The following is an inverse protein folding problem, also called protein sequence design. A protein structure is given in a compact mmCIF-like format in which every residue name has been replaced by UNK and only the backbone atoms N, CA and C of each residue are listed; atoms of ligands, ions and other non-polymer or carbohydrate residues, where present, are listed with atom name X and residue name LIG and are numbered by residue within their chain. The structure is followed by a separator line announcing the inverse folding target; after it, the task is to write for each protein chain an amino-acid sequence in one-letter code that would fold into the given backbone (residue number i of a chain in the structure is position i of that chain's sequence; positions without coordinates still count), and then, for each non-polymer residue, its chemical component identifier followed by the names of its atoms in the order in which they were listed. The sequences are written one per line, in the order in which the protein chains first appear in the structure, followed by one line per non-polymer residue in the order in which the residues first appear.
data_IF_669847595208
#
_entry.id   IF_669847595208
#
_cell.length_a   1.000
_cell.length_b   1.000
_cell.length_c   1.000
_cell.angle_alpha   90.00
_cell.angle_beta   90.00
_cell.angle_gamma   90.00
#
_symmetry.space_group_name_H-M   'P 1'
#
loop_
_entity.id
_entity.type
_entity.pdbx_description
1 polymer ?
#
# COMPACT_ATOMS: atom_id res chain seq x y z
N UNK A 1 22.18 -11.17 -8.21
CA UNK A 1 21.98 -9.83 -7.53
C UNK A 1 20.84 -9.27 -8.83
N UNK A 2 19.74 -9.63 -9.06
CA UNK A 2 18.62 -9.79 -9.58
C UNK A 2 17.82 -9.27 -8.11
N UNK A 3 17.70 -9.77 -7.03
CA UNK A 3 16.80 -9.86 -6.00
C UNK A 3 16.53 -8.53 -5.07
N UNK A 4 17.85 -7.63 -5.62
CA UNK A 4 17.56 -6.58 -4.15
C UNK A 4 16.61 -5.88 -4.93
N UNK A 5 16.31 -5.68 -5.90
CA UNK A 5 15.51 -4.32 -6.82
C UNK A 5 14.21 -4.66 -6.57
N UNK A 6 13.86 -6.19 -6.58
CA UNK A 6 12.19 -6.45 -6.25
C UNK A 6 11.68 -5.82 -5.10
N UNK A 7 12.25 -6.41 -3.71
CA UNK A 7 11.84 -5.88 -2.68
C UNK A 7 11.58 -4.64 -2.32
N UNK A 8 12.73 -3.42 -3.01
CA UNK A 8 12.50 -2.04 -3.00
C UNK A 8 11.63 -1.62 -3.60
N UNK A 9 10.96 -2.04 -4.85
CA UNK A 9 9.70 -1.53 -5.50
C UNK A 9 8.58 -1.63 -5.09
N UNK A 10 7.95 -2.17 -4.14
CA UNK A 10 6.74 -2.99 -3.68
C UNK A 10 6.48 -1.73 -2.97
N UNK A 11 6.92 -1.31 -1.77
CA UNK A 11 7.19 -0.37 -0.45
C UNK A 11 6.76 0.95 -0.71
N UNK A 12 7.39 1.86 -1.99
CA UNK A 12 7.05 2.88 -2.38
C UNK A 12 5.60 3.51 -2.54
N UNK A 13 4.93 2.03 -2.73
CA UNK A 13 2.98 2.36 -3.07
C UNK A 13 2.62 2.85 -1.77
N UNK A 14 3.31 2.81 -0.70
CA UNK A 14 2.90 3.14 0.64
C UNK A 14 2.83 3.87 0.98
N UNK A 15 4.31 4.40 1.03
CA UNK A 15 4.73 5.76 1.33
C UNK A 15 4.05 7.18 0.95
N UNK A 16 3.61 6.71 -0.24
CA UNK A 16 2.28 7.67 -0.61
C UNK A 16 0.64 8.09 0.06
N UNK A 17 0.57 6.82 0.59
CA UNK A 17 -0.90 6.46 1.71
C UNK A 17 -0.47 7.33 2.93
N UNK A 18 1.13 6.97 3.01
CA UNK A 18 1.53 7.35 4.44
C UNK A 18 1.36 8.93 4.53
N UNK A 19 2.48 9.51 3.53
CA UNK A 19 2.57 11.04 3.26
C UNK A 19 1.12 11.79 2.83
N UNK A 20 -0.36 11.33 2.68
CA UNK A 20 -1.30 11.81 3.13
C UNK A 20 -1.20 12.18 5.04
N UNK A 21 -0.56 11.76 5.30
CA UNK A 21 -0.72 11.09 6.93
C UNK A 21 -0.07 12.25 7.09
N UNK A 22 1.91 12.54 6.66
CA UNK A 22 2.79 13.24 7.33
C UNK A 22 2.49 14.81 7.13
N UNK A 23 1.90 15.17 6.33
CA UNK A 23 1.92 16.74 6.27
C UNK A 23 0.59 17.25 7.25
N UNK A 24 -0.15 16.38 7.93
CA UNK A 24 -1.29 16.92 9.49
C UNK A 24 -0.22 17.24 10.13
N UNK A 25 0.83 16.78 10.62
CA UNK A 25 1.62 16.51 11.26
C UNK A 25 2.70 18.20 11.60
N UNK A 26 3.10 18.55 10.43
CA UNK A 26 4.14 19.38 10.62
C UNK A 26 3.30 20.89 10.59
N UNK A 27 1.87 21.08 10.57
CA UNK A 27 1.16 21.88 10.60
C UNK A 27 0.38 22.15 12.31
N UNK A 28 0.10 21.21 12.46
CA UNK A 28 -1.05 20.65 14.16
C UNK A 28 0.20 20.91 15.10
N UNK A 29 1.54 20.66 14.96
CA UNK A 29 2.58 20.65 15.99
C UNK A 29 2.59 22.51 16.37
N UNK A 30 2.77 23.35 15.06
CA UNK A 30 2.94 24.60 15.66
C UNK A 30 2.00 25.64 15.98
N UNK A 31 0.49 24.82 15.75
CA UNK A 31 -0.70 25.40 16.59
C UNK A 31 -1.03 25.05 17.71
N UNK A 32 -0.75 23.57 18.54
CA UNK A 32 -1.13 22.83 19.67
C UNK A 32 -0.09 23.22 20.18
N UNK A 33 0.70 24.28 20.43
CA UNK A 33 1.28 24.10 21.85
C UNK A 33 0.07 25.16 22.82
N UNK A 34 -0.74 25.59 22.68
CA UNK A 34 -1.61 26.54 23.39
C UNK A 34 -3.29 25.78 23.88
N UNK A 35 -3.34 24.12 23.73
CA UNK A 35 -4.69 24.27 24.89
C UNK A 35 -4.77 22.75 24.77
N UNK A 36 -4.42 21.82 25.92
CA UNK A 36 -4.12 20.48 26.23
C UNK A 36 -5.31 20.16 27.46
N UNK A 37 -6.41 19.53 27.04
CA UNK A 37 -7.78 18.84 27.22
C UNK A 37 -7.87 17.70 26.76
N UNK A 38 -7.91 16.45 27.84
CA UNK A 38 -8.24 15.07 27.87
C UNK A 38 -9.82 14.94 27.55
N UNK A 39 -9.84 13.82 26.77
CA UNK A 39 -11.22 12.96 27.00
C UNK A 39 -10.68 11.50 26.30
N UNK A 40 -10.88 10.69 26.89
CA UNK A 40 -10.69 8.94 27.05
C UNK A 40 -12.02 8.54 26.19
N UNK A 41 -11.56 7.82 25.25
CA UNK A 41 -12.33 6.54 24.70
C UNK A 41 -11.69 5.52 24.43
N UNK A 42 -12.11 4.54 25.30
CA UNK A 42 -11.17 3.39 25.41
C UNK A 42 -11.79 2.10 24.03
N UNK A 43 -11.09 1.97 22.99
CA UNK A 43 -10.96 0.65 22.45
C UNK A 43 -10.27 -0.03 22.52
N UNK A 44 -9.77 -1.15 23.87
CA UNK A 44 -8.60 -1.91 23.93
C UNK A 44 -7.61 -2.48 22.95
N UNK A 45 -6.57 -1.62 22.16
CA UNK A 45 -5.54 -2.31 21.34
C UNK A 45 -4.86 -3.10 22.24
N UNK A 46 -5.03 -3.90 21.76
CA UNK A 46 -3.71 -5.00 22.77
C UNK A 46 -2.37 -5.09 21.98
N UNK A 47 -2.41 -4.48 20.98
CA UNK A 47 -0.71 -4.11 20.41
C UNK A 47 -0.07 -3.65 21.70
N UNK A 48 1.23 -3.50 21.43
CA UNK A 48 2.38 -2.92 21.94
C UNK A 48 2.51 -1.43 21.72
N UNK A 49 1.91 -0.95 23.24
CA UNK A 49 1.81 0.90 22.68
C UNK A 49 2.62 1.29 21.94
N UNK A 50 3.93 0.44 21.73
CA UNK A 50 5.05 1.68 20.81
C UNK A 50 4.90 1.04 19.50
N UNK A 51 4.11 0.14 19.41
CA UNK A 51 3.92 -0.73 17.82
C UNK A 51 2.40 -0.91 17.67
N UNK A 52 2.04 -0.09 16.41
CA UNK A 52 0.86 0.72 15.75
C UNK A 52 0.79 -0.05 14.42
N UNK A 53 0.65 -1.30 13.80
CA UNK A 53 -0.14 -1.45 12.68
C UNK A 53 -1.48 -1.15 12.32
N UNK A 54 -1.25 -0.88 11.14
CA UNK A 54 -2.54 -0.93 10.12
C UNK A 54 -2.62 -1.17 8.82
N UNK A 55 -3.64 -1.49 8.14
CA UNK A 55 -3.57 -1.93 6.81
C UNK A 55 -4.03 -0.97 5.67
N UNK A 56 -3.33 -0.71 4.72
CA UNK A 56 -3.39 -0.04 3.58
C UNK A 56 -4.30 -1.01 2.33
N UNK A 57 -4.82 -0.52 2.04
CA UNK A 57 -6.06 -1.35 1.01
C UNK A 57 -6.27 -0.51 -0.23
N UNK A 58 -5.89 -1.01 -1.34
CA UNK A 58 -5.97 -0.83 -2.78
C UNK A 58 -7.34 -1.70 -3.06
N UNK A 59 -7.87 -1.20 -4.18
CA UNK A 59 -9.25 -2.19 -4.21
C UNK A 59 -9.42 -1.56 -5.78
N UNK A 60 -9.86 -2.63 -7.14
CA UNK A 60 -10.04 -2.69 -8.51
C UNK A 60 -11.33 -1.82 -8.29
N UNK A 61 -12.29 -1.99 -7.47
CA UNK A 61 -13.91 -1.57 -7.44
C UNK A 61 -14.35 0.31 -8.50
N UNK A 62 -15.22 -0.04 -8.89
CA UNK A 62 -15.30 0.41 -9.82
C UNK A 62 -16.97 1.18 -9.34
N UNK A 63 -17.34 2.29 -10.07
CA UNK A 63 -18.00 3.12 -9.11
C UNK A 63 -19.47 1.79 -9.90
N UNK A 64 -20.47 1.83 -8.71
CA UNK A 64 -21.82 0.97 -8.89
C UNK A 64 -21.61 -0.81 -8.71
N UNK A 65 -20.44 -1.06 -8.49
CA UNK A 65 -19.76 -2.49 -8.26
C UNK A 65 -19.99 -2.85 -6.93
N UNK A 66 -20.75 -3.51 -6.47
CA UNK A 66 -21.16 -4.35 -4.93
C UNK A 66 -19.79 -5.65 -4.33
N UNK A 67 -19.13 -6.18 -5.16
CA UNK A 67 -18.11 -6.87 -4.47
C UNK A 67 -16.55 -6.24 -5.80
N UNK A 68 -15.46 -6.29 -4.68
CA UNK A 68 -14.36 -6.25 -5.75
C UNK A 68 -13.07 -6.43 -4.77
N UNK A 69 -11.93 -6.66 -5.34
CA UNK A 69 -11.27 -7.33 -4.55
C UNK A 69 -9.97 -6.34 -4.42
N UNK A 70 -9.21 -6.37 -3.18
CA UNK A 70 -7.85 -6.37 -2.65
C UNK A 70 -6.88 -6.20 -3.56
N UNK A 71 -6.77 -5.21 -4.30
CA UNK A 71 -5.11 -5.70 -5.70
C UNK A 71 -3.81 -5.69 -4.80
N UNK A 72 -3.86 -4.61 -3.55
CA UNK A 72 -2.98 -4.06 -2.67
C UNK A 72 -3.01 -4.43 -1.56
N UNK A 73 -2.23 -4.92 -0.68
CA UNK A 73 -2.79 -4.77 0.81
C UNK A 73 -1.50 -4.88 0.90
N UNK A 74 -0.75 -3.97 2.24
CA UNK A 74 -0.04 -3.50 3.29
C UNK A 74 0.16 -3.45 4.68
N UNK A 75 0.86 -3.99 5.34
CA UNK A 75 0.91 -4.02 6.57
C UNK A 75 1.88 -2.53 6.73
N UNK A 76 1.29 -1.19 7.45
CA UNK A 76 1.93 -0.07 7.84
C UNK A 76 1.97 -0.26 9.31
N UNK A 77 3.29 -0.35 9.48
CA UNK A 77 3.77 -1.00 11.06
C UNK A 77 4.42 0.41 11.34
N UNK A 78 4.08 1.35 12.43
CA UNK A 78 4.62 2.29 13.05
C UNK A 78 5.14 2.01 14.33
N UNK A 79 6.95 1.65 14.31
CA UNK A 79 7.34 1.46 15.29
C UNK A 79 8.28 1.94 15.87
N UNK A 80 7.33 2.82 16.94
CA UNK A 80 8.29 3.85 18.26
C UNK A 80 9.59 3.32 19.17
N UNK A 81 9.71 1.95 19.23
CA UNK A 81 10.30 1.02 19.80
C UNK A 81 11.58 1.42 19.61
N UNK A 82 11.94 1.09 18.11
CA UNK A 82 12.94 0.99 16.89
C UNK A 82 13.10 2.19 16.44
N UNK A 83 11.98 3.37 16.28
CA UNK A 83 12.06 4.27 15.71
C UNK A 83 11.91 4.09 14.28
N UNK A 84 11.35 3.32 13.57
CA UNK A 84 11.53 2.90 12.23
C UNK A 84 9.81 2.85 11.34
N UNK A 85 9.59 2.74 10.21
CA UNK A 85 8.24 2.83 9.79
C UNK A 85 8.62 1.06 9.06
N UNK A 86 7.85 0.53 8.95
CA UNK A 86 7.55 -0.63 8.23
C UNK A 86 6.41 -1.38 7.30
N UNK A 87 6.98 -1.21 6.53
CA UNK A 87 6.14 -1.62 5.03
C UNK A 87 6.06 -2.66 4.50
N UNK A 88 5.11 -3.83 4.99
CA UNK A 88 5.34 -5.09 4.84
C UNK A 88 4.12 -5.55 3.42
N UNK A 89 3.97 -5.86 2.37
CA UNK A 89 3.32 -6.15 0.80
C UNK A 89 2.83 -7.77 1.69
N UNK A 90 1.53 -7.80 1.00
CA UNK A 90 1.58 -9.59 1.35
C UNK A 90 0.38 -9.21 -0.59
N UNK A 91 1.05 -10.53 -1.47
CA UNK A 91 0.82 -10.45 -2.33
C UNK A 91 -0.60 -11.72 -2.19
N UNK A 92 -1.26 -10.42 -3.08
CA UNK A 92 -2.75 -10.76 -3.18
C UNK A 92 -3.13 -12.52 -3.44
N UNK A 93 -2.56 -12.87 -3.95
CA UNK A 93 -2.84 -14.44 -4.45
C UNK A 93 -1.99 -15.47 -3.38
N UNK A 94 -1.52 -15.00 -2.52
CA UNK A 94 -1.47 -15.71 -1.43
C UNK A 94 -2.32 -16.53 -0.55
N UNK A 95 -1.79 -18.07 -1.18
CA UNK A 95 -2.92 -19.00 -0.17
C UNK A 95 -3.32 -19.25 0.80
N UNK A 96 -4.42 -18.83 1.47
CA UNK A 96 -4.71 -18.90 3.11
C UNK A 96 -6.10 -19.55 3.03
N UNK A 97 -6.32 -19.65 4.56
CA UNK A 97 -7.33 -19.57 4.90
C UNK A 97 -8.68 -18.79 5.32
N UNK A 98 -9.50 -18.30 4.95
CA UNK A 98 -10.34 -17.65 4.81
C UNK A 98 -11.59 -17.86 6.02
N UNK A 99 -11.81 -16.95 7.19
CA UNK A 99 -12.98 -17.65 7.99
C UNK A 99 -14.33 -17.83 7.56
N UNK A 100 -15.01 -18.81 7.39
CA UNK A 100 -16.22 -18.66 7.29
C UNK A 100 -16.31 -18.73 5.56
N UNK A 101 -15.35 -19.04 5.01
CA UNK A 101 -15.34 -19.09 3.21
C UNK A 101 -14.25 -20.57 2.95
N UNK A 102 -13.45 -20.98 3.85
CA UNK A 102 -11.95 -21.89 3.22
C UNK A 102 -11.57 -21.18 2.62
N UNK A 103 -10.10 -22.42 1.76
CA UNK A 103 -8.90 -21.97 1.70
C UNK A 103 -9.27 -21.15 0.23
N UNK A 104 -8.72 -20.10 -0.22
CA UNK A 104 -8.30 -19.05 -1.23
C UNK A 104 -7.51 -18.16 -1.27
N UNK A 105 -7.48 -17.53 -2.56
CA UNK A 105 -6.50 -16.14 -2.32
C UNK A 105 -6.80 -15.34 -1.38
N UNK A 106 -5.22 -14.35 -0.99
CA UNK A 106 -5.72 -13.57 0.15
C UNK A 106 -6.67 -12.47 -0.29
N UNK A 107 -7.01 -12.08 -1.76
CA UNK A 107 -7.31 -10.65 -1.76
C UNK A 107 -8.83 -11.39 -1.90
N UNK A 108 -9.44 -12.92 -2.27
CA UNK A 108 -10.68 -12.92 -2.04
C UNK A 108 -11.25 -12.69 -0.54
N UNK A 109 -10.24 -12.48 0.64
CA UNK A 109 -11.06 -12.24 1.89
C UNK A 109 -11.68 -10.83 1.79
N UNK A 110 -11.21 -9.77 1.08
CA UNK A 110 -11.65 -8.49 0.95
C UNK A 110 -13.36 -8.76 0.19
N UNK A 111 -13.18 -9.39 -0.77
CA UNK A 111 -14.37 -9.80 -1.85
C UNK A 111 -15.79 -9.90 -1.50
N UNK A 112 -15.61 -11.48 0.37
CA UNK A 112 -16.02 -11.85 0.75
C UNK A 112 -16.85 -11.20 1.69
N UNK A 113 -16.13 -10.35 2.78
CA UNK A 113 -16.00 -9.55 3.91
C UNK A 113 -15.66 -8.39 4.32
N UNK A 114 -14.97 -7.36 2.80
CA UNK A 114 -14.39 -6.40 3.20
C UNK A 114 -13.74 -6.55 4.04
N UNK A 115 -12.58 -5.44 4.91
CA UNK A 115 -11.79 -4.89 5.72
C UNK A 115 -11.95 -5.76 7.07
N UNK A 116 -13.54 -6.34 7.36
CA UNK A 116 -13.51 -7.31 8.52
C UNK A 116 -12.51 -8.37 8.26
N UNK A 117 -13.05 -9.05 7.19
CA UNK A 117 -12.72 -10.61 7.23
C UNK A 117 -10.80 -10.60 6.48
N UNK A 118 -10.88 -9.83 5.80
CA UNK A 118 -9.32 -9.69 5.35
C UNK A 118 -8.79 -9.07 7.02
N UNK A 119 -9.12 -8.59 7.89
CA UNK A 119 -8.32 -8.40 9.12
C UNK A 119 -8.17 -9.70 9.64
N UNK A 120 -9.29 -10.56 9.95
CA UNK A 120 -9.42 -11.83 10.46
C UNK A 120 -9.08 -13.11 9.79
N UNK A 121 -8.63 -12.69 8.27
CA UNK A 121 -7.78 -13.78 7.61
C UNK A 121 -6.85 -13.54 8.00
N UNK A 122 -5.79 -11.77 7.83
CA UNK A 122 -4.75 -11.97 8.16
C UNK A 122 -4.02 -12.70 10.07
N UNK A 123 -5.21 -11.89 10.32
CA UNK A 123 -4.69 -13.07 11.67
C UNK A 123 -4.58 -13.97 12.39
N UNK A 124 -5.58 -14.78 11.43
CA UNK A 124 -5.60 -16.33 11.28
C UNK A 124 -4.50 -17.34 10.54
N UNK A 125 -4.26 -16.50 9.44
CA UNK A 125 -2.92 -17.29 9.02
C UNK A 125 -1.72 -16.45 9.23
N UNK A 126 -1.52 -15.29 9.58
CA UNK A 126 0.11 -14.49 10.29
C UNK A 126 0.27 -14.15 11.78
N UNK A 127 -1.15 -14.09 12.19
CA UNK A 127 -0.99 -14.00 13.41
C UNK A 127 -0.85 -12.63 13.98
N UNK A 128 -1.08 -11.75 12.69
CA UNK A 128 -0.68 -10.55 12.96
C UNK A 128 -2.14 -9.85 13.48
N UNK A 129 -2.50 -9.18 14.12
CA UNK A 129 -3.47 -7.77 14.91
C UNK A 129 -4.37 -6.73 13.74
N UNK A 130 -5.02 -6.33 13.21
CA UNK A 130 -5.60 -5.33 12.74
C UNK A 130 -6.74 -4.45 12.98
N UNK A 131 -7.15 -3.82 12.98
CA UNK A 131 -7.99 -2.73 13.26
C UNK A 131 -7.70 -1.71 12.72
N UNK A 132 -6.96 -0.88 12.11
CA UNK A 132 -7.54 0.15 11.45
C UNK A 132 -6.77 0.08 9.94
N UNK A 133 -7.48 0.74 9.19
CA UNK A 133 -7.12 0.75 7.80
C UNK A 133 -6.96 2.11 7.22
N UNK A 134 -6.44 2.70 5.89
CA UNK A 134 -6.85 3.26 4.67
C UNK A 134 -7.15 2.47 3.37
N UNK A 135 -7.80 2.61 2.53
CA UNK A 135 -8.30 2.54 1.42
C UNK A 135 -8.77 3.15 0.25
N UNK A 136 -7.79 3.04 -0.81
CA UNK A 136 -7.99 4.01 -1.61
C UNK A 136 -8.41 2.94 -3.03
N UNK A 137 -8.97 3.04 -3.95
CA UNK A 137 -9.25 3.09 -5.45
C UNK A 137 -8.84 3.76 -6.40
N UNK A 138 -9.16 3.20 -7.68
CA UNK A 138 -8.33 3.76 -8.73
C UNK A 138 -8.90 4.84 -9.33
N UNK A 139 -9.99 5.14 -9.02
CA UNK A 139 -10.57 6.04 -9.23
C UNK A 139 -10.32 7.91 -8.26
N UNK A 140 -10.51 7.04 -6.92
CA UNK A 140 -10.01 7.95 -5.95
C UNK A 140 -8.23 8.51 -6.36
N UNK A 141 -7.54 7.24 -6.34
CA UNK A 141 -5.98 7.62 -6.78
C UNK A 141 -6.31 8.60 -7.86
N UNK A 142 -6.70 8.55 -9.20
CA UNK A 142 -6.93 9.53 -10.35
C UNK A 142 -7.05 10.65 -9.76
N UNK A 143 -7.94 10.98 -9.16
CA UNK A 143 -8.58 12.37 -8.13
C UNK A 143 -7.65 13.00 -7.55
N UNK A 144 -6.92 11.97 -6.59
CA UNK A 144 -5.55 12.06 -6.11
C UNK A 144 -4.60 13.34 -6.26
N UNK A 145 -4.12 12.58 -7.35
CA UNK A 145 -3.13 12.66 -8.81
C UNK A 145 -3.45 13.92 -9.15
N UNK A 146 -4.70 14.36 -9.77
CA UNK A 146 -5.27 15.81 -10.73
C UNK A 146 -5.44 16.44 -9.10
N UNK A 147 -5.48 16.40 -7.99
CA UNK A 147 -5.64 17.32 -6.69
C UNK A 147 -4.42 17.89 -6.51
N UNK A 148 -3.35 17.23 -6.76
CA UNK A 148 -1.43 17.21 -6.59
C UNK A 148 -0.91 18.13 -8.12
N UNK A 149 -2.21 18.08 -8.92
CA UNK A 149 -1.24 18.54 -10.52
C UNK A 149 -0.54 17.88 -11.26
N UNK A 150 -1.08 16.55 -11.21
CA UNK A 150 0.18 15.68 -12.18
C UNK A 150 1.23 15.22 -11.18
N UNK A 151 1.45 14.00 -12.04
CA UNK A 151 2.78 12.86 -11.12
C UNK A 151 3.80 12.84 -12.60
N UNK A 152 5.34 13.08 -11.95
CA UNK A 152 6.13 13.30 -12.52
C UNK A 152 6.67 11.53 -13.01
N UNK A 153 6.69 10.91 -14.52
CA UNK A 153 6.93 9.75 -14.35
C UNK A 153 8.31 9.48 -16.04
N UNK A 154 8.91 8.73 -15.70
CA UNK A 154 9.69 8.68 -16.69
C UNK A 154 9.26 7.40 -17.34
N UNK A 155 8.54 8.05 -18.97
CA UNK A 155 8.09 6.88 -19.83
C UNK A 155 9.19 6.54 -20.97
N UNK A 156 8.91 5.45 -21.21
CA UNK A 156 10.03 4.46 -22.21
C UNK A 156 9.41 4.33 -23.70
N UNK A 157 10.03 4.16 -24.37
CA UNK A 157 9.84 4.61 -25.66
C UNK A 157 8.39 3.57 -26.25
N UNK A 158 8.42 2.37 -25.69
CA UNK A 158 7.92 1.13 -26.16
C UNK A 158 6.53 1.20 -24.96
N UNK A 159 6.71 1.89 -24.25
CA UNK A 159 5.13 2.34 -23.52
C UNK A 159 4.15 3.61 -23.92
N UNK A 160 4.44 4.37 -24.79
CA UNK A 160 4.03 5.37 -25.49
C UNK A 160 2.64 4.96 -25.83
N UNK A 161 2.67 3.55 -26.80
CA UNK A 161 1.75 3.17 -27.83
C UNK A 161 0.58 2.31 -26.88
N UNK A 162 1.48 1.84 -25.73
CA UNK A 162 0.54 0.97 -24.43
C UNK A 162 -0.19 1.62 -23.96
N UNK A 163 0.19 3.21 -23.24
CA UNK A 163 -0.25 4.01 -22.66
C UNK A 163 -1.45 4.35 -23.55
N UNK A 164 -1.00 4.83 -24.34
CA UNK A 164 -2.42 5.60 -24.66
C UNK A 164 -3.14 4.52 -25.75
N UNK A 165 -3.26 3.41 -25.88
CA UNK A 165 -4.32 2.34 -25.79
C UNK A 165 -5.32 2.46 -24.55
N UNK A 166 -4.78 2.87 -23.30
CA UNK A 166 -5.51 2.36 -21.92
C UNK A 166 -5.67 3.87 -21.85
N UNK A 167 -5.59 5.02 -21.76
CA UNK A 167 -6.25 6.32 -21.94
C UNK A 167 -7.62 6.63 -21.86
N UNK A 168 -8.20 5.74 -23.30
CA UNK A 168 -9.97 6.29 -23.45
C UNK A 168 -10.34 5.53 -22.31
N UNK A 169 -10.59 4.58 -22.21
CA UNK A 169 -10.54 3.46 -20.95
C UNK A 169 -10.76 4.10 -19.45
N UNK A 170 -9.34 5.07 -19.21
CA UNK A 170 -8.85 5.41 -17.70
C UNK A 170 -9.71 6.91 -17.81
N UNK A 171 -9.30 7.36 -18.82
CA UNK A 171 -10.16 8.81 -19.20
C UNK A 171 -12.41 8.50 -18.97
N UNK A 172 -12.53 7.75 -19.38
CA UNK A 172 -13.94 7.47 -19.20
C UNK A 172 -14.42 7.29 -17.90
N UNK A 173 -13.64 6.58 -17.14
CA UNK A 173 -13.81 5.84 -15.85
C UNK A 173 -13.35 7.12 -14.95
N UNK A 174 -13.18 8.09 -14.91
CA UNK A 174 -12.35 9.30 -14.35
C UNK A 174 -13.22 10.13 -13.98
N UNK A 175 -13.65 10.57 -12.52
CA UNK A 175 -15.08 10.98 -11.92
C UNK A 175 -14.44 12.51 -11.40
N UNK A 176 -13.06 12.80 -12.13
CA UNK A 176 -12.65 14.36 -11.53
C UNK A 176 -13.24 15.50 -12.02
N UNK A 177 -13.96 16.37 -11.96
CA UNK A 177 -14.95 17.21 -12.36
C UNK A 177 -14.52 18.15 -12.89
N UNK A 178 -12.77 18.69 -13.17
CA UNK A 178 -11.83 19.08 -13.73
C UNK A 178 -10.66 18.28 -14.87
N UNK A 179 -11.30 17.14 -14.86
CA UNK A 179 -10.05 16.77 -16.30
C UNK A 179 -9.95 16.82 -17.35
N UNK A 180 -10.59 17.92 -17.98
CA UNK A 180 -10.04 18.28 -19.04
C UNK A 180 -10.70 17.23 -20.06
N UNK A 181 -9.97 17.82 -21.34
CA UNK A 181 -10.29 17.06 -22.50
C UNK A 181 -9.71 15.89 -22.71
N UNK A 182 -9.90 15.13 -22.90
CA UNK A 182 -8.85 13.71 -23.13
C UNK A 182 -7.81 14.28 -23.76
N UNK A 183 -6.09 13.49 -23.75
CA UNK A 183 -5.07 14.14 -23.87
C UNK A 183 -4.07 12.46 -23.75
N UNK A 184 -3.85 12.42 -25.12
CA UNK A 184 -2.69 11.40 -25.57
C UNK A 184 -1.59 11.59 -24.72
N UNK A 185 -0.32 10.69 -24.49
CA UNK A 185 1.25 10.90 -24.97
C UNK A 185 1.84 11.27 -25.99
N UNK A 186 2.72 11.90 -26.45
CA UNK A 186 2.93 12.26 -27.95
C UNK A 186 4.45 11.35 -27.71
N UNK A 187 4.88 11.39 -26.59
CA UNK A 187 6.53 11.10 -26.57
C UNK A 187 7.06 10.23 -25.24
N UNK A 188 8.18 9.56 -25.61
CA UNK A 188 8.85 9.37 -24.14
C UNK A 188 9.34 10.11 -23.21
N UNK A 189 10.16 9.95 -22.12
CA UNK A 189 11.24 10.73 -21.43
C UNK A 189 9.84 11.75 -20.35
N UNK A 190 10.56 11.75 -19.48
CA UNK A 190 10.46 12.43 -17.91
C UNK A 190 9.23 13.61 -18.30
N UNK A 191 7.97 13.04 -17.91
CA UNK A 191 6.57 14.15 -18.15
C UNK A 191 5.98 13.93 -17.44
N UNK A 192 5.13 14.97 -17.10
CA UNK A 192 3.84 15.09 -16.02
C UNK A 192 2.58 14.10 -16.77
N UNK A 193 2.25 12.95 -16.22
CA UNK A 193 1.38 12.43 -16.39
C UNK A 193 0.00 12.70 -15.39
N UNK A 194 -1.32 13.21 -16.18
CA UNK A 194 -2.17 13.70 -14.95
C UNK A 194 -3.05 12.27 -14.55
N UNK A 195 -4.13 12.16 -13.60
CA UNK A 195 -4.69 11.22 -12.98
C UNK A 195 -5.29 10.37 -14.11
N UNK A 196 -5.93 9.98 -15.14
CA UNK A 196 -5.94 9.25 -16.01
C UNK A 196 -5.27 8.37 -16.56
N UNK A 197 -4.09 9.56 -17.01
CA UNK A 197 -2.65 9.21 -18.02
C UNK A 197 -2.19 8.30 -16.75
N UNK A 198 -1.64 8.56 -15.46
CA UNK A 198 -1.27 8.22 -14.59
C UNK A 198 -1.61 6.36 -14.39
N UNK A 199 -3.06 6.24 -14.50
CA UNK A 199 -3.83 5.00 -14.49
C UNK A 199 -3.55 4.23 -15.92
N UNK A 200 -3.57 4.74 -16.95
CA UNK A 200 -3.48 3.80 -17.71
C UNK A 200 -1.98 3.45 -17.52
N UNK A 201 -1.02 4.14 -16.93
CA UNK A 201 0.79 3.73 -17.38
C UNK A 201 0.73 2.65 -16.63
N UNK A 202 0.05 2.78 -15.12
CA UNK A 202 -0.47 1.57 -14.33
C UNK A 202 -1.04 0.24 -15.00
N UNK A 203 -1.54 0.78 -15.50
CA UNK A 203 -2.63 -0.76 -16.11
C UNK A 203 -1.65 -1.59 -17.41
N UNK A 204 -0.79 -0.67 -17.56
CA UNK A 204 0.04 -1.68 -19.54
C UNK A 204 0.46 -3.23 -18.71
N UNK A 205 -0.08 -4.40 -19.90
CA UNK A 205 -0.22 -5.57 -19.52
C UNK A 205 0.42 -6.14 -20.79
N UNK A 206 0.35 -5.44 -21.65
CA UNK A 206 0.98 -5.85 -23.36
C UNK A 206 2.52 -6.03 -23.14
N UNK A 207 3.32 -6.89 -23.80
CA UNK A 207 4.82 -7.12 -23.60
C UNK A 207 5.49 -8.02 -22.03
N UNK A 208 5.17 -7.75 -20.96
CA UNK A 208 5.26 -6.97 -19.50
C UNK A 208 5.19 -8.58 -18.71
N UNK A 209 5.95 -8.69 -18.06
CA UNK A 209 5.46 -9.67 -16.43
C UNK A 209 4.86 -9.12 -15.66
N UNK A 210 4.35 -9.44 -14.30
CA UNK A 210 3.54 -8.89 -13.07
C UNK A 210 5.19 -7.52 -12.68
N UNK A 211 5.88 -8.44 -12.57
CA UNK A 211 7.16 -7.63 -11.91
C UNK A 211 7.20 -5.96 -12.62
N UNK A 212 7.02 -5.70 -14.39
CA UNK A 212 7.26 -4.34 -14.48
C UNK A 212 6.16 -3.73 -14.43
N UNK A 213 4.55 -4.35 -14.87
CA UNK A 213 3.53 -3.67 -14.02
C UNK A 213 3.74 -3.04 -12.34
N UNK A 214 4.11 -3.79 -11.45
CA UNK A 214 4.27 -3.29 -10.43
C UNK A 214 5.24 -2.45 -10.10
N UNK A 215 6.64 -1.95 -11.27
CA UNK A 215 7.28 -1.47 -11.14
C UNK A 215 6.78 -0.05 -11.50
N UNK A 216 5.90 0.06 -12.64
CA UNK A 216 5.11 1.14 -12.91
C UNK A 216 4.04 1.84 -11.75
N UNK A 217 3.50 0.90 -11.31
CA UNK A 217 2.62 1.50 -9.87
C UNK A 217 3.68 1.98 -9.20
N UNK A 218 4.41 1.67 -8.73
CA UNK A 218 5.66 2.47 -7.71
C UNK A 218 6.17 3.48 -8.59
N UNK A 219 6.18 3.73 -9.73
CA UNK A 219 6.89 4.94 -10.47
C UNK A 219 5.84 6.16 -10.25
N UNK A 220 4.77 6.14 -10.28
CA UNK A 220 3.54 6.65 -10.00
C UNK A 220 3.62 7.20 -8.61
N UNK A 221 3.64 5.99 -7.73
CA UNK A 221 3.44 6.28 -6.62
C UNK A 221 4.59 7.33 -5.56
N UNK A 222 6.08 6.90 -6.42
CA UNK A 222 7.03 7.93 -5.66
C UNK A 222 6.91 9.26 -6.59
N UNK A 223 6.35 9.84 -7.32
CA UNK A 223 6.22 10.88 -8.25
C UNK A 223 4.99 11.25 -6.97
N UNK A 224 3.95 10.85 -6.72
CA UNK A 224 3.16 11.47 -6.35
C UNK A 224 3.37 11.81 -4.38
N UNK A 225 4.31 10.93 -4.48
CA UNK A 225 5.26 11.31 -2.64
C UNK A 225 6.04 12.55 -2.80
N UNK A 226 7.06 12.75 -3.89
CA UNK A 226 8.12 13.66 -4.04
C UNK A 226 7.24 14.72 -4.46
N UNK A 227 6.12 14.76 -4.93
CA UNK A 227 5.18 16.26 -5.60
C UNK A 227 4.63 16.69 -4.14
N UNK A 228 4.35 15.45 -3.38
CA UNK A 228 3.29 15.99 -2.56
C UNK A 228 4.25 16.90 -1.41
N UNK A 229 5.94 15.93 -0.99
CA UNK A 229 6.44 16.94 -0.61
C UNK A 229 7.24 17.91 -0.52
N UNK A 230 6.87 18.55 -1.76
CA UNK A 230 7.43 19.85 -2.26
C UNK A 230 6.79 20.50 -2.69
N UNK A 231 5.29 20.71 -2.24
CA UNK A 231 3.70 21.29 -2.50
C UNK A 231 3.24 21.44 -0.98
N UNK A 232 4.05 20.73 0.30
CA UNK A 232 3.14 20.71 1.22
C UNK A 232 3.54 22.15 2.00
N UNK A 233 4.79 23.02 1.75
CA UNK A 233 5.28 24.00 2.15
C UNK A 233 4.16 25.27 2.27
N UNK A 234 3.45 25.74 1.30
CA UNK A 234 1.99 26.68 1.86
C UNK A 234 0.77 26.38 1.66
N UNK A 235 0.06 25.42 1.87
CA UNK A 235 -1.17 25.25 1.78
C UNK A 235 -1.44 23.73 2.41
N UNK A 236 -1.33 23.16 3.09
CA UNK A 236 -1.76 22.41 3.75
C UNK A 236 -2.76 21.66 4.21
N UNK A 237 -3.12 22.43 5.07
CA UNK A 237 -4.70 22.53 5.47
C UNK A 237 -6.18 22.47 4.43
N UNK A 238 -5.83 22.91 2.92
CA UNK A 238 -6.55 22.75 2.19
C UNK A 238 -6.31 21.40 1.37
N UNK A 239 -4.97 21.41 0.74
CA UNK A 239 -4.73 19.88 0.15
C UNK A 239 -4.96 18.62 0.66
N UNK A 240 -5.21 18.50 2.37
CA UNK A 240 -5.83 17.45 2.89
C UNK A 240 -7.13 17.73 2.96
N UNK A 241 -7.99 18.43 3.03
CA UNK A 241 -9.33 18.79 2.65
C UNK A 241 -9.83 18.58 1.43
N UNK A 242 -8.80 18.92 0.27
CA UNK A 242 -9.34 18.36 -1.05
C UNK A 242 -9.59 17.09 -1.62
N UNK A 243 -8.16 16.41 -0.87
CA UNK A 243 -7.60 15.02 -0.64
C UNK A 243 -8.51 14.19 0.02
N UNK A 244 -9.18 14.45 1.08
CA UNK A 244 -10.46 13.85 1.98
C UNK A 244 -11.12 12.95 1.64
N UNK A 245 -12.01 13.43 0.50
CA UNK A 245 -12.83 12.80 0.05
C UNK A 245 -12.74 11.53 -0.99
N UNK A 246 -11.13 11.61 -1.01
CA UNK A 246 -10.82 10.57 -2.24
C UNK A 246 -9.91 9.25 -1.74
N UNK A 247 -10.18 9.07 -0.16
CA UNK A 247 -10.19 7.60 1.05
C UNK A 247 -10.88 7.46 1.66
N UNK A 248 -10.98 6.29 1.92
CA UNK A 248 -11.81 5.69 3.07
C UNK A 248 -11.00 5.38 4.06
N UNK A 249 -11.33 5.45 5.41
CA UNK A 249 -10.42 4.80 6.85
C UNK A 249 -11.32 4.85 7.75
N UNK A 250 -11.02 4.28 8.85
CA UNK A 250 -11.54 4.33 10.25
C UNK A 250 -10.74 4.84 11.46
N UNK A 251 -9.34 5.46 10.98
CA UNK A 251 -8.70 6.17 11.65
C UNK A 251 -9.56 7.48 11.78
N UNK A 252 -9.48 8.05 13.02
CA UNK A 252 -9.75 9.34 13.61
C UNK A 252 -8.88 10.02 13.31
N UNK A 253 -9.13 11.86 13.06
CA UNK A 253 -8.13 12.66 12.71
C UNK A 253 -7.24 12.98 13.20
N UNK A 254 -7.65 12.61 14.73
CA UNK A 254 -6.87 12.74 15.90
C UNK A 254 -5.45 11.99 16.07
N UNK A 255 -5.75 10.72 15.65
CA UNK A 255 -4.91 9.35 15.39
C UNK A 255 -4.26 9.80 14.73
N UNK A 256 -4.64 9.80 13.49
CA UNK A 256 -3.72 10.06 12.45
C UNK A 256 -2.41 11.46 13.05
N UNK A 257 -3.45 12.63 13.35
CA UNK A 257 -2.10 13.41 14.13
C UNK A 257 -1.27 12.95 14.99
N UNK A 258 -2.18 12.77 15.62
CA UNK A 258 -1.04 11.39 16.74
C UNK A 258 0.21 10.64 16.20
N UNK A 259 -0.19 9.96 15.26
CA UNK A 259 0.61 8.64 14.39
C UNK A 259 1.60 9.51 13.58
N UNK A 260 1.76 10.55 13.42
CA UNK A 260 2.24 11.44 13.06
C UNK A 260 3.03 12.02 13.05
N UNK A 261 3.29 13.06 14.32
CA UNK A 261 3.68 13.91 14.85
C UNK A 261 4.38 12.76 15.95
N UNK A 262 4.18 11.31 16.36
CA UNK A 262 5.31 10.41 16.77
C UNK A 262 6.09 10.29 16.03
N UNK A 263 5.83 9.96 14.90
CA UNK A 263 6.88 9.50 13.81
C UNK A 263 7.88 10.56 13.28
N UNK A 264 7.50 11.42 13.67
CA UNK A 264 7.75 12.98 12.93
C UNK A 264 9.61 13.29 14.47
N UNK A 265 8.82 13.32 15.71
CA UNK A 265 9.61 13.66 16.59
C UNK A 265 10.40 12.12 17.29
N UNK A 266 10.02 11.47 17.24
CA UNK A 266 10.79 9.74 17.40
C UNK A 266 12.21 10.01 16.33
N UNK A 267 11.88 10.23 14.84
CA UNK A 267 12.65 10.33 13.85
C UNK A 267 12.42 8.81 12.61
N UNK A 268 11.00 8.35 13.24
CA UNK A 268 11.14 7.20 12.82
C UNK A 268 11.24 7.55 10.84
N UNK A 269 10.30 8.69 10.65
CA UNK A 269 9.99 8.96 9.36
C UNK A 269 11.75 8.76 8.57
N UNK A 270 12.21 8.98 9.09
CA UNK A 270 13.75 8.95 8.02
C UNK A 270 14.46 7.52 7.98
N UNK A 271 13.53 6.57 8.91
CA UNK A 271 14.11 5.24 8.91
C UNK A 271 12.97 4.10 8.10
N UNK A 272 12.59 4.15 7.12
CA UNK A 272 11.11 3.22 6.15
C UNK A 272 12.03 2.32 6.12
N UNK A 273 11.70 1.04 6.43
CA UNK A 273 11.90 -0.23 6.27
C UNK A 273 10.78 -0.82 5.11
N UNK A 274 11.04 -2.36 4.18
CA UNK A 274 10.38 -2.81 3.48
C UNK A 274 10.27 -4.11 3.52
N UNK A 275 9.62 -4.55 3.68
CA UNK A 275 9.46 -6.54 2.87
C UNK A 275 8.15 -6.53 2.27
N UNK A 276 8.24 -7.65 1.97
CA UNK A 276 7.04 -8.77 0.89
C UNK A 276 6.91 -10.02 1.96
N UNK A 277 5.39 -10.62 1.87
CA UNK A 277 5.34 -11.47 2.34
C UNK A 277 4.47 -12.43 1.08
N UNK A 278 4.39 -13.83 0.82
CA UNK A 278 5.07 -14.61 0.79
C UNK A 278 6.76 -13.85 0.27
N UNK A 279 7.59 -14.68 1.33
CA UNK A 279 9.48 -14.47 0.99
C UNK A 279 9.04 -15.51 -0.75
N UNK A 280 9.43 -14.63 -1.86
CA UNK A 280 10.13 -14.89 -2.74
C UNK A 280 11.28 -15.45 -3.05
N UNK A 281 11.69 -16.83 -2.62
CA UNK A 281 12.79 -17.06 -3.43
C UNK A 281 12.86 -18.59 -3.96
N UNK A 282 13.40 -19.41 -4.30
CA UNK A 282 13.03 -20.80 -4.78
C UNK A 282 12.95 -21.75 -3.68
N UNK A 283 12.54 -21.92 -2.17
CA UNK A 283 12.66 -22.66 -1.35
C UNK A 283 11.61 -22.45 -0.23
N UNK A 284 11.19 -21.52 0.24
CA UNK A 284 10.17 -20.38 1.28
C UNK A 284 8.69 -20.27 0.54
N UNK A 285 8.66 -20.08 -0.85
CA UNK A 285 7.46 -20.23 -1.63
C UNK A 285 7.44 -21.27 -2.41
N UNK A 286 6.15 -21.72 -2.96
CA UNK A 286 6.19 -22.29 -4.63
C UNK A 286 4.78 -21.53 -5.16
N UNK A 287 4.73 -21.04 -6.24
CA UNK A 287 4.12 -20.39 -7.41
C UNK A 287 3.34 -21.01 -8.32
N UNK A 288 2.06 -21.67 -8.21
CA UNK A 288 1.35 -22.48 -9.08
C UNK A 288 -0.06 -22.68 -9.07
N UNK A 289 -0.44 -23.42 -9.92
CA UNK A 289 -1.85 -23.15 -10.23
C UNK A 289 -2.53 -24.60 -9.10
N UNK A 290 -3.00 -24.51 -8.12
CA UNK A 290 -3.37 -25.31 -6.97
C UNK A 290 -5.37 -25.49 -6.57
N UNK A 291 -5.52 -27.06 -7.04
CA UNK A 291 -7.07 -27.13 -7.51
C UNK A 291 -7.89 -25.95 -7.32
N UNK A 292 -9.11 -25.78 -6.69
CA UNK A 292 -9.66 -24.48 -7.04
C UNK A 292 -9.41 -23.16 -7.63
N UNK A 293 -8.71 -22.89 -6.29
CA UNK A 293 -7.86 -21.42 -6.65
C UNK A 293 -7.27 -20.44 -7.61
N UNK A 294 -7.06 -21.73 -8.78
CA UNK A 294 -6.17 -21.24 -9.38
C UNK A 294 -4.82 -20.91 -9.31
N UNK A 295 -4.09 -20.13 -9.61
CA UNK A 295 -3.23 -19.88 -9.44
C UNK A 295 -2.52 -19.25 -8.42
N UNK A 296 -2.12 -19.59 -7.49
CA UNK A 296 -1.55 -18.95 -5.85
C UNK A 296 0.06 -19.03 -5.93
N UNK A 297 0.56 -18.55 -5.02
CA UNK A 297 1.34 -19.04 -3.72
C UNK A 297 1.44 -19.48 -2.52
N UNK A 298 1.81 -20.51 -2.54
CA UNK A 298 1.95 -21.39 -1.63
C UNK A 298 3.11 -21.09 -0.33
N UNK A 299 3.11 -20.76 0.61
CA UNK A 299 4.28 -20.37 1.21
C UNK A 299 4.46 -21.21 2.78
N UNK A 300 6.06 -21.59 2.85
CA UNK A 300 6.29 -21.80 4.17
C UNK A 300 5.52 -21.37 5.34
N UNK A 301 5.08 -21.89 6.24
CA UNK A 301 4.45 -21.77 7.30
C UNK A 301 5.22 -21.12 9.01
N UNK A 302 6.71 -21.92 8.83
CA UNK A 302 7.25 -21.55 9.75
C UNK A 302 7.67 -19.71 9.17
N UNK A 303 7.85 -19.51 8.07
CA UNK A 303 8.34 -18.37 6.90
C UNK A 303 7.39 -17.10 7.99
N UNK A 304 5.97 -17.50 8.46
CA UNK A 304 5.35 -16.15 9.05
C UNK A 304 6.10 -15.63 10.76
N UNK A 305 7.00 -16.67 10.96
CA UNK A 305 8.03 -15.83 12.26
C UNK A 305 8.71 -15.15 11.71
N UNK A 306 9.68 -15.37 10.15
CA UNK A 306 10.39 -14.39 9.88
C UNK A 306 9.51 -12.89 9.71
N UNK A 307 8.09 -13.06 9.05
CA UNK A 307 7.02 -11.86 9.02
C UNK A 307 7.11 -11.13 10.05
N UNK A 308 6.65 -11.83 11.49
CA UNK A 308 6.72 -11.32 12.97
C UNK A 308 8.02 -10.61 13.44
N UNK A 309 8.80 -10.77 13.08
CA UNK A 309 10.57 -10.84 13.36
C UNK A 309 10.44 -9.49 13.20
N UNK A 310 10.09 -9.02 11.62
CA UNK A 310 10.19 -7.80 10.74
C UNK A 310 9.66 -6.51 11.66
N UNK A 311 8.47 -7.18 11.70
CA UNK A 311 7.26 -6.63 12.18
C UNK A 311 7.55 -5.66 13.68
N UNK A 312 7.72 -6.89 14.65
CA UNK A 312 8.19 -6.72 15.55
C UNK A 312 9.31 -6.43 16.30
N UNK A 313 9.88 -7.27 15.82
CA UNK A 313 11.60 -7.27 16.44
C UNK A 313 12.50 -6.57 15.63
N UNK A 314 12.12 -5.88 14.76
CA UNK A 314 12.69 -5.03 13.58
C UNK A 314 14.42 -6.02 13.49
N UNK A 315 14.11 -7.22 12.78
CA UNK A 315 14.77 -8.28 12.40
C UNK A 315 14.57 -8.00 10.52
N UNK A 316 15.09 -7.42 9.86
CA UNK A 316 15.36 -7.64 7.93
C UNK A 316 15.06 -8.32 7.99
N UNK A 317 14.00 -8.93 6.86
CA UNK A 317 13.68 -10.57 6.39
C UNK A 317 15.00 -11.07 5.80
N UNK A 318 15.65 -10.33 5.48
CA UNK A 318 17.30 -10.71 5.03
C UNK A 318 18.60 -11.15 5.92
N UNK A 319 18.27 -10.23 6.41
CA UNK A 319 19.05 -11.26 8.16
C UNK A 319 18.44 -12.08 9.34
N UNK A 320 17.13 -12.73 8.73
CA UNK A 320 16.60 -13.47 9.38
C UNK A 320 17.36 -15.20 9.28
N UNK A 321 17.87 -15.41 10.64
CA UNK A 321 18.73 -16.69 10.66
C UNK A 321 17.78 -18.32 9.57
N UNK A 322 16.46 -18.29 10.29
CA UNK A 322 15.37 -18.94 9.58
C UNK A 322 15.86 -19.25 8.06
N UNK A 323 16.02 -17.95 6.56
CA UNK A 323 16.18 -18.38 5.83
C UNK A 323 17.39 -18.97 5.57
N UNK A 324 18.30 -18.94 6.32
CA UNK A 324 19.59 -19.52 6.06
C UNK A 324 19.58 -20.67 6.69
N UNK A 325 18.50 -20.96 7.52
CA UNK A 325 18.29 -22.78 7.40
C UNK A 325 17.31 -23.67 6.71
N UNK A 326 17.49 -24.72 5.50
CA UNK A 326 16.74 -25.32 5.06
C UNK A 326 15.85 -26.90 5.67
N UNK A 327 16.17 -26.86 6.68
CA UNK A 327 15.62 -28.22 7.39
C UNK A 327 14.43 -28.44 7.64
N UNK A 328 13.70 -27.42 7.55
CA UNK A 328 12.15 -27.51 8.19
C UNK A 328 11.26 -26.67 7.59
N UNK A 329 11.53 -26.42 5.91
CA UNK A 329 10.01 -26.32 5.01
C UNK A 329 8.62 -26.85 5.08
N UNK A 330 7.58 -26.06 5.20
CA UNK A 330 6.33 -26.77 5.72
C UNK A 330 5.60 -25.65 4.63
N UNK A 331 4.92 -26.17 3.56
CA UNK A 331 4.28 -25.41 2.76
C UNK A 331 2.76 -25.29 3.12
N UNK A 332 2.12 -24.03 2.95
CA UNK A 332 0.41 -24.73 3.70
C UNK A 332 -0.64 -25.22 2.80
N UNK A 333 -0.49 -26.32 2.54
CA UNK A 333 -1.38 -26.90 1.51
C UNK A 333 -3.02 -26.83 1.60
#
# INVERSE_FOLDING_TARGET
MENKDFTFKKAILILSLLIVLIPVITFSVLKFNKNSSKNNATTQDTSSPNIKNFLLIGTDGREGEQSFRSDCMIIATMDMKHKSIKLTSLARDTYVDIPGVGKGKLNEAYFWGKEELLFKTIEKNFGIELYKYIQVDFNDLMNIIFTLGGVRVDVEEHEVEAINNLIPASYESCTYDNKGEMKLINSSGTQMLNGYQAIAYTRIRYSDNAIKRDARQRKVLMSVLKDFKNKATSNYEKMLKDLAPYYSTNITSSEIFDLAANAYSSGAINNVKQAQFPIIDDLHVKGGTYKDAGWVWLYDLNSVQVLKDFIFNDINMEDNDYLKDNSNIQLNY
#
